data_IF_707539656323
#
_entry.id   IF_707539656323
#
_cell.length_a   1.000
_cell.length_b   1.000
_cell.length_c   1.000
_cell.angle_alpha   90.00
_cell.angle_beta   90.00
_cell.angle_gamma   90.00
#
_symmetry.space_group_name_H-M   'P 1'
#
loop_
_entity.id
_entity.type
_entity.pdbx_description
1 polymer ?
#
# COMPACT_ATOMS: atom_id res chain seq x y z
N UNK A 1 -13.68 12.62 23.68
CA UNK A 1 -12.77 11.89 22.84
C UNK A 1 -12.15 12.14 21.72
N UNK A 2 -10.62 12.10 21.63
CA UNK A 2 -10.01 12.53 21.08
C UNK A 2 -10.15 11.25 19.66
N UNK A 3 -10.24 11.97 18.54
CA UNK A 3 -10.46 10.59 17.17
C UNK A 3 -9.02 10.75 17.24
N UNK A 4 -9.24 8.76 16.99
CA UNK A 4 -7.58 8.65 16.53
C UNK A 4 -7.50 8.73 15.42
N UNK A 5 -6.14 9.78 14.84
CA UNK A 5 -5.55 10.39 13.74
C UNK A 5 -5.94 8.99 12.21
N UNK A 6 -6.76 9.52 11.55
CA UNK A 6 -7.19 8.85 10.32
C UNK A 6 -5.93 8.25 9.73
N UNK A 7 -4.75 8.84 9.60
CA UNK A 7 -3.62 8.52 9.05
C UNK A 7 -3.28 7.43 9.24
N UNK A 8 -3.01 6.84 10.87
CA UNK A 8 -2.71 5.60 11.55
C UNK A 8 -3.42 4.83 11.50
N UNK A 9 -4.67 4.39 10.88
CA UNK A 9 -5.76 3.40 10.58
C UNK A 9 -5.42 3.25 8.94
N UNK A 10 -5.26 4.14 8.52
CA UNK A 10 -4.88 3.49 6.63
C UNK A 10 -3.92 3.32 6.79
N UNK A 11 -2.77 3.74 7.44
CA UNK A 11 -1.43 3.20 6.93
C UNK A 11 -1.93 1.63 7.65
N UNK A 12 -2.15 1.26 8.79
CA UNK A 12 -1.92 -0.06 9.43
C UNK A 12 -2.64 -1.21 7.66
N UNK A 13 -3.65 -0.63 7.58
CA UNK A 13 -4.48 -0.99 6.72
C UNK A 13 -3.79 -1.04 4.98
N UNK A 14 -2.69 -0.12 4.82
CA UNK A 14 -1.91 -0.01 3.75
C UNK A 14 -0.80 -1.37 4.42
N UNK A 15 -0.33 -1.51 5.58
CA UNK A 15 0.40 -2.63 5.75
C UNK A 15 0.37 -3.91 5.61
N UNK A 16 -1.02 -4.09 6.43
CA UNK A 16 -1.93 -5.62 6.35
C UNK A 16 -2.15 -5.63 4.75
N UNK A 17 -2.14 -4.76 3.72
CA UNK A 17 -2.56 -5.12 2.35
C UNK A 17 -1.52 -5.70 1.71
N UNK A 18 -0.21 -4.37 1.98
CA UNK A 18 0.73 -4.89 1.40
C UNK A 18 1.80 -6.43 1.93
N UNK A 19 1.42 -6.97 3.04
CA UNK A 19 1.77 -8.03 3.21
C UNK A 19 1.10 -9.67 2.56
N UNK A 20 -0.46 -8.95 2.67
CA UNK A 20 -1.28 -10.01 1.70
C UNK A 20 -1.18 -9.89 0.58
N UNK A 21 -0.65 -9.52 -0.04
CA UNK A 21 -0.39 -8.51 -1.71
C UNK A 21 1.43 -9.97 -1.83
N UNK A 22 2.21 -9.69 -0.89
CA UNK A 22 3.54 -10.38 -0.81
C UNK A 22 3.13 -12.10 -0.74
N UNK A 23 2.25 -12.40 0.06
CA UNK A 23 1.82 -13.50 -0.07
C UNK A 23 1.47 -14.08 -0.99
N UNK A 24 0.19 -13.27 -1.55
CA UNK A 24 -0.20 -13.75 -2.84
C UNK A 24 0.88 -13.71 -4.30
N UNK A 25 1.50 -12.99 -4.14
CA UNK A 25 2.68 -12.80 -5.48
C UNK A 25 3.87 -14.14 -5.02
N UNK A 26 3.91 -14.36 -3.57
CA UNK A 26 4.74 -15.50 -3.89
C UNK A 26 3.90 -17.06 -4.48
N UNK A 27 3.03 -16.94 -3.80
CA UNK A 27 1.86 -17.69 -4.30
C UNK A 27 2.08 -18.14 -5.99
N UNK A 28 1.82 -16.66 -6.52
CA UNK A 28 1.76 -16.61 -8.21
C UNK A 28 3.10 -17.40 -8.78
N UNK A 29 4.20 -16.70 -8.08
CA UNK A 29 5.58 -16.85 -8.92
C UNK A 29 5.61 -18.41 -8.20
N UNK A 30 5.06 -19.36 -7.66
CA UNK A 30 5.03 -21.29 -7.23
C UNK A 30 4.27 -21.07 -8.46
N UNK A 31 2.70 -20.90 -8.58
CA UNK A 31 2.11 -21.27 -9.98
C UNK A 31 2.55 -21.21 -11.14
N UNK A 32 3.30 -20.23 -11.27
CA UNK A 32 4.25 -20.13 -12.94
C UNK A 32 5.56 -21.26 -12.80
N UNK A 33 6.07 -21.37 -11.91
CA UNK A 33 7.26 -22.38 -12.05
C UNK A 33 6.16 -23.91 -12.40
N UNK A 34 5.26 -24.10 -11.94
CA UNK A 34 4.85 -25.45 -11.93
C UNK A 34 3.99 -25.72 -12.92
N UNK A 35 4.49 -25.57 -13.54
CA UNK A 35 3.84 -26.33 -15.62
C UNK A 35 2.88 -26.96 -16.10
N UNK A 36 2.44 -27.61 -14.76
CA UNK A 36 0.82 -28.65 -14.67
C UNK A 36 -0.52 -27.97 -14.06
N UNK A 37 -0.19 -26.90 -13.82
CA UNK A 37 -1.29 -25.65 -12.94
C UNK A 37 -2.51 -25.12 -13.77
N UNK A 38 -3.68 -25.32 -13.72
CA UNK A 38 -4.71 -24.62 -14.79
C UNK A 38 -4.38 -23.44 -14.49
N UNK A 39 -4.60 -22.97 -16.49
CA UNK A 39 -4.34 -21.86 -16.48
C UNK A 39 -5.42 -20.07 -16.07
N UNK A 40 -6.06 -20.99 -15.45
CA UNK A 40 -7.51 -20.23 -14.66
C UNK A 40 -7.24 -20.06 -13.23
N UNK A 41 -6.29 -20.74 -12.40
CA UNK A 41 -5.35 -20.13 -11.43
C UNK A 41 -4.61 -19.38 -11.42
N UNK A 42 -3.80 -19.70 -12.22
CA UNK A 42 -2.80 -18.04 -12.65
C UNK A 42 -3.52 -16.85 -12.87
N UNK A 43 -4.36 -17.40 -13.96
CA UNK A 43 -5.30 -15.92 -13.99
C UNK A 43 -6.18 -15.13 -13.20
N UNK A 44 -6.57 -15.55 -12.70
CA UNK A 44 -7.26 -15.14 -11.45
C UNK A 44 -6.07 -14.69 -10.04
N UNK A 45 -5.54 -15.42 -10.16
CA UNK A 45 -4.01 -14.78 -9.21
C UNK A 45 -3.36 -13.39 -9.64
N UNK A 46 -2.97 -13.75 -11.17
CA UNK A 46 -2.89 -12.01 -11.36
C UNK A 46 -3.67 -11.62 -11.57
N UNK A 47 -4.71 -11.51 -11.72
CA UNK A 47 -6.08 -10.82 -11.36
C UNK A 47 -6.15 -9.61 -10.11
N UNK A 48 -5.98 -10.76 -8.82
CA UNK A 48 -5.74 -10.63 -7.99
C UNK A 48 -5.28 -9.30 -7.31
N UNK A 49 -3.64 -9.62 -7.48
CA UNK A 49 -2.48 -8.80 -7.70
C UNK A 49 -3.18 -7.34 -8.30
N UNK A 50 -3.45 -7.49 -9.49
CA UNK A 50 -3.84 -6.12 -9.91
C UNK A 50 -4.65 -5.30 -8.77
N UNK A 51 -5.29 -5.62 -8.96
CA UNK A 51 -6.56 -5.26 -8.07
C UNK A 51 -5.93 -4.94 -6.25
N UNK A 52 -5.30 -5.94 -5.73
CA UNK A 52 -4.13 -5.35 -4.74
C UNK A 52 -3.40 -4.40 -5.14
N UNK A 53 -2.52 -4.15 -5.92
CA UNK A 53 -1.47 -3.20 -6.29
C UNK A 53 -2.48 -2.39 -6.41
N UNK A 54 -4.06 -1.82 -6.71
CA UNK A 54 -4.35 -0.95 -7.15
C UNK A 54 -4.71 0.16 -6.28
N UNK A 55 -5.63 -0.91 -5.33
CA UNK A 55 -6.13 -0.43 -4.22
C UNK A 55 -5.23 0.14 -2.89
N UNK A 56 -4.08 -0.79 -2.97
CA UNK A 56 -2.99 0.22 -2.22
C UNK A 56 -2.31 1.38 -2.63
N UNK A 57 -1.69 1.65 -4.46
CA UNK A 57 -1.60 3.15 -5.06
C UNK A 57 -3.06 3.88 -4.90
N UNK A 58 -4.16 3.44 -4.53
CA UNK A 58 -5.33 4.81 -4.35
C UNK A 58 -5.04 5.02 -2.94
N UNK A 59 -4.56 4.05 -1.71
CA UNK A 59 -4.73 4.53 -0.52
C UNK A 59 -3.04 5.49 -0.37
N UNK A 60 -2.37 5.12 -0.64
CA UNK A 60 -1.29 6.07 -0.57
C UNK A 60 -1.55 7.28 -1.33
N UNK A 61 -1.82 7.21 -2.76
CA UNK A 61 -2.30 9.05 -2.90
C UNK A 61 -3.43 9.57 -2.27
N UNK A 62 -4.33 8.97 -1.34
CA UNK A 62 -4.80 9.66 -0.29
C UNK A 62 -4.27 9.86 0.46
N UNK A 63 -3.15 8.99 1.30
CA UNK A 63 -2.48 9.53 2.30
C UNK A 63 -1.35 10.44 1.86
N UNK A 64 -0.89 10.54 0.60
CA UNK A 64 -0.20 11.95 0.37
C UNK A 64 -0.81 12.85 0.17
N UNK A 65 -2.33 12.95 -0.36
CA UNK A 65 -3.45 14.10 -0.26
C UNK A 65 -3.53 14.56 1.27
N UNK A 66 -3.54 13.69 2.27
CA UNK A 66 -3.86 14.26 3.96
C UNK A 66 -2.10 14.79 4.05
N UNK A 67 -1.03 14.54 4.08
CA UNK A 67 -0.04 15.44 4.44
C UNK A 67 -0.12 16.81 3.97
N UNK A 68 -0.36 16.81 2.30
CA UNK A 68 -0.68 18.78 1.36
C UNK A 68 -1.31 19.00 2.38
N UNK A 69 -2.39 18.60 2.70
CA UNK A 69 -3.64 19.56 3.54
C UNK A 69 -3.06 19.68 4.79
N UNK A 70 -2.37 18.74 5.84
CA UNK A 70 -1.77 19.37 6.97
C UNK A 70 -0.55 19.94 6.75
N UNK A 71 0.45 20.09 5.75
CA UNK A 71 1.20 21.29 5.45
C UNK A 71 0.91 22.65 4.91
N UNK A 72 -0.58 22.60 4.73
CA UNK A 72 -0.85 23.82 3.95
C UNK A 72 -1.63 24.57 5.32
N UNK A 73 -2.05 23.37 6.58
CA UNK A 73 -2.24 24.15 7.88
C UNK A 73 -1.68 23.99 9.04
N UNK A 74 -0.74 24.05 9.28
CA UNK A 74 0.06 23.27 10.38
C UNK A 74 -0.77 23.98 11.92
N UNK A 75 -1.09 24.66 12.10
CA UNK A 75 -1.89 25.53 12.98
C UNK A 75 -3.23 24.36 13.56
N UNK A 76 -3.85 24.31 12.72
CA UNK A 76 -5.12 23.07 12.67
C UNK A 76 -5.08 22.23 13.43
N UNK A 77 -3.66 21.33 12.73
CA UNK A 77 -3.76 19.67 12.70
C UNK A 77 -2.66 19.81 14.19
N UNK A 78 -1.92 20.34 14.33
CA UNK A 78 -0.76 20.62 15.62
C UNK A 78 0.28 19.69 15.40
N UNK A 79 0.54 18.88 14.03
CA UNK A 79 1.37 17.76 13.49
C UNK A 79 2.93 18.40 13.47
N UNK A 80 3.96 18.01 13.84
CA UNK A 80 5.22 18.17 13.57
C UNK A 80 6.05 18.24 12.32
N UNK A 81 7.02 18.81 11.63
CA UNK A 81 7.89 18.42 10.90
C UNK A 81 8.39 17.17 11.06
N UNK A 82 8.71 16.56 12.04
CA UNK A 82 9.20 15.32 12.23
C UNK A 82 8.43 14.21 11.89
N UNK A 83 7.13 14.38 12.41
CA UNK A 83 6.06 13.11 12.34
C UNK A 83 5.86 13.39 11.07
N UNK A 84 5.60 14.92 9.96
CA UNK A 84 5.33 14.92 8.48
C UNK A 84 6.39 14.02 7.95
N UNK A 85 7.47 14.47 7.86
CA UNK A 85 8.94 13.90 7.45
C UNK A 85 8.94 12.06 8.03
N UNK A 86 8.00 11.69 8.79
CA UNK A 86 7.61 10.29 8.80
C UNK A 86 7.05 9.54 8.11
N UNK A 87 5.43 10.71 8.25
CA UNK A 87 4.31 10.05 6.81
C UNK A 87 4.75 9.64 5.30
N UNK A 88 5.61 10.88 4.92
CA UNK A 88 5.86 10.68 3.66
C UNK A 88 7.14 9.63 3.63
N UNK A 89 8.26 9.02 4.52
CA UNK A 89 8.81 8.12 3.95
C UNK A 89 8.25 6.53 4.55
N UNK A 90 7.68 7.08 4.93
CA UNK A 90 6.55 5.95 5.08
C UNK A 90 5.94 5.23 3.60
N UNK A 91 5.33 6.44 3.16
CA UNK A 91 5.14 6.40 1.37
C UNK A 91 5.76 5.92 0.89
N UNK A 92 6.68 6.83 0.40
CA UNK A 92 8.21 6.53 -0.50
C UNK A 92 8.34 4.95 -0.21
N UNK A 93 8.72 4.93 0.52
CA UNK A 93 9.55 2.91 0.82
C UNK A 93 8.08 2.31 0.37
N UNK A 94 6.76 2.59 0.93
CA UNK A 94 5.95 1.48 0.21
C UNK A 94 5.73 1.24 -1.00
N UNK A 95 5.82 2.65 -1.53
CA UNK A 95 5.56 2.97 -3.36
C UNK A 95 7.06 1.78 -3.39
N UNK A 96 8.27 2.44 -3.21
CA UNK A 96 9.23 1.46 -4.01
C UNK A 96 8.88 -0.24 -3.36
N UNK A 97 8.57 -0.49 -2.70
CA UNK A 97 8.21 -1.70 -1.80
C UNK A 97 7.31 -2.27 -3.16
N UNK A 98 6.25 -1.73 -3.47
CA UNK A 98 5.08 -2.34 -4.43
C UNK A 98 5.32 -2.25 -5.76
N UNK A 99 6.42 -1.27 -6.22
CA UNK A 99 6.95 -1.16 -7.27
C UNK A 99 7.83 -2.54 -7.61
N UNK A 100 8.60 -2.89 -6.70
CA UNK A 100 9.62 -3.87 -6.50
C UNK A 100 8.52 -5.34 -7.35
N UNK A 101 7.47 -5.21 -6.69
CA UNK A 101 6.71 -6.56 -6.86
C UNK A 101 5.51 -6.58 -8.02
N UNK A 102 5.94 -5.24 -8.96
CA UNK A 102 4.94 -4.97 -10.11
C UNK A 102 5.51 -5.70 -11.44
N UNK A 103 5.16 -6.95 -12.02
CA UNK A 103 5.76 -7.72 -13.13
C UNK A 103 5.47 -7.12 -14.29
N UNK A 104 6.51 -6.40 -15.40
CA UNK A 104 6.50 -5.49 -16.78
C UNK A 104 6.44 -7.05 -17.26
#
# INVERSE_FOLDING_TARGET
>A
MTVEDPFFVVKNEVVEAVTKTKDLYQRWCELKDLNLISKEEIEWTTNELKNSFRSIEWDLEDLEETISIVEKNPKKFKIDCTEINTRKAFIDKTKEEVQGLVFY
#
